data_IF_992528041143
#
_entry.id   IF_992528041143
#
_cell.length_a   1.000
_cell.length_b   1.000
_cell.length_c   1.000
_cell.angle_alpha   90.00
_cell.angle_beta   90.00
_cell.angle_gamma   90.00
#
_symmetry.space_group_name_H-M   'P 1'
#
loop_
_entity.id
_entity.type
_entity.pdbx_description
1 polymer ?
#
# COMPACT_ATOMS: atom_id res chain seq x y z
N UNK A 1 28.24 19.92 14.08
CA UNK A 1 27.60 19.40 12.67
C UNK A 1 26.20 19.26 12.94
N UNK A 2 25.61 20.17 12.77
CA UNK A 2 23.83 20.05 12.09
C UNK A 2 23.46 19.10 11.33
N UNK A 3 22.15 18.70 11.59
CA UNK A 3 21.48 17.91 11.18
C UNK A 3 20.88 18.08 10.52
N UNK A 4 20.06 17.27 9.06
CA UNK A 4 18.51 17.43 9.13
C UNK A 4 18.22 16.09 8.91
N UNK A 5 16.83 15.93 9.52
CA UNK A 5 16.69 14.59 9.15
C UNK A 5 15.44 14.85 7.65
N UNK A 6 15.84 14.05 6.52
CA UNK A 6 14.51 14.01 5.82
C UNK A 6 14.17 12.24 5.72
N UNK A 7 12.61 12.15 5.68
CA UNK A 7 12.55 10.84 5.98
C UNK A 7 12.21 11.05 3.86
N UNK A 8 12.10 9.66 3.31
CA UNK A 8 11.96 9.17 1.93
C UNK A 8 11.07 7.67 1.87
N UNK A 9 11.28 7.39 0.97
CA UNK A 9 10.54 6.24 0.62
C UNK A 9 11.65 5.27 -0.21
N UNK A 10 12.02 3.97 0.64
CA UNK A 10 13.51 3.25 0.07
C UNK A 10 13.53 3.00 -1.38
N UNK A 11 12.13 2.92 -2.12
CA UNK A 11 12.26 2.67 -4.05
C UNK A 11 12.24 3.77 -4.07
N UNK A 12 11.25 4.51 -4.79
CA UNK A 12 11.36 5.99 -5.28
C UNK A 12 11.72 7.07 -4.94
N UNK A 13 12.29 7.15 -3.75
CA UNK A 13 13.17 8.02 -2.95
C UNK A 13 12.51 9.46 -2.42
N UNK A 14 11.03 9.26 -2.75
CA UNK A 14 10.44 10.30 -2.66
C UNK A 14 10.23 10.88 -1.12
N UNK A 15 10.10 12.60 -1.05
CA UNK A 15 10.16 12.99 0.11
C UNK A 15 8.97 12.80 1.12
N UNK A 16 8.73 12.15 1.91
CA UNK A 16 7.07 12.04 2.85
C UNK A 16 7.49 13.04 3.40
N UNK A 17 8.99 13.35 4.29
CA UNK A 17 8.80 14.65 5.30
C UNK A 17 10.34 15.38 5.54
N UNK A 18 10.14 16.63 5.65
CA UNK A 18 11.54 17.02 5.84
C UNK A 18 11.64 17.89 7.14
N UNK A 19 12.30 17.17 7.96
CA UNK A 19 12.23 17.93 9.58
C UNK A 19 13.38 19.40 9.46
N UNK A 20 12.72 20.14 10.55
CA UNK A 20 13.91 21.15 10.91
C UNK A 20 15.15 20.93 11.46
N UNK A 21 16.21 21.89 11.06
CA UNK A 21 17.74 21.63 11.19
C UNK A 21 17.64 21.44 12.80
N UNK A 22 18.34 20.28 13.15
CA UNK A 22 19.11 20.04 14.42
C UNK A 22 20.24 21.10 14.69
N UNK A 23 20.07 22.09 15.65
CA UNK A 23 21.40 22.67 15.76
C UNK A 23 22.47 22.66 16.51
N UNK A 24 23.34 22.56 16.08
CA UNK A 24 24.31 21.87 17.44
C UNK A 24 24.70 22.88 17.89
N UNK A 25 25.66 22.99 19.12
CA UNK A 25 26.13 24.18 20.00
C UNK A 25 27.02 24.87 19.13
N UNK A 26 27.65 24.85 18.54
CA UNK A 26 28.57 25.86 17.43
C UNK A 26 27.45 26.38 15.97
N UNK A 27 26.19 25.86 16.43
CA UNK A 27 25.42 26.67 15.24
C UNK A 27 25.25 28.36 14.63
N UNK A 28 25.76 29.37 15.40
CA UNK A 28 26.38 30.54 15.55
C UNK A 28 27.43 30.51 14.58
N UNK A 29 28.59 29.94 14.65
CA UNK A 29 29.87 29.79 14.11
C UNK A 29 29.66 29.98 12.30
N UNK A 30 30.71 30.89 11.75
CA UNK A 30 30.13 30.53 10.56
C UNK A 30 30.94 29.47 10.13
N UNK A 31 31.33 28.73 8.73
CA UNK A 31 31.44 27.69 8.29
C UNK A 31 30.58 26.31 8.66
N UNK A 32 29.80 26.32 9.79
CA UNK A 32 29.04 25.12 10.02
C UNK A 32 28.55 24.60 8.29
N UNK A 33 28.89 23.05 8.39
CA UNK A 33 27.22 22.48 7.63
C UNK A 33 26.81 21.84 7.75
N UNK A 34 25.53 22.01 7.26
CA UNK A 34 24.11 20.83 7.73
C UNK A 34 24.95 19.74 6.69
N UNK A 35 24.24 18.59 8.00
CA UNK A 35 24.60 17.07 6.61
C UNK A 35 23.30 16.75 7.14
N UNK A 36 22.67 16.75 6.11
CA UNK A 36 21.21 15.72 5.81
C UNK A 36 21.36 14.02 5.67
N UNK A 37 19.99 13.91 6.56
CA UNK A 37 20.31 12.18 7.19
C UNK A 37 18.83 12.03 6.57
N UNK A 38 19.11 10.88 5.63
CA UNK A 38 17.95 10.51 5.66
C UNK A 38 17.74 9.30 6.25
N UNK A 39 16.26 9.06 5.93
CA UNK A 39 15.58 7.46 7.19
C UNK A 39 14.23 7.22 6.03
N UNK A 40 14.25 5.82 5.91
CA UNK A 40 13.44 5.34 5.13
C UNK A 40 12.02 4.64 6.38
N UNK A 41 10.89 5.40 5.30
CA UNK A 41 10.03 5.69 6.54
C UNK A 41 9.00 4.56 5.74
N UNK A 42 9.13 3.68 4.51
CA UNK A 42 8.05 2.88 4.06
C UNK A 42 8.98 2.45 2.82
N UNK A 43 7.90 1.82 2.01
CA UNK A 43 8.60 0.99 0.60
C UNK A 43 8.24 2.07 -0.36
N UNK A 44 7.14 2.49 -0.72
CA UNK A 44 6.42 3.14 -1.89
C UNK A 44 5.48 4.45 -1.32
N UNK A 45 5.58 5.40 -1.95
CA UNK A 45 4.92 6.69 -2.02
C UNK A 45 3.01 6.24 -2.56
N UNK A 46 2.32 7.10 -2.41
CA UNK A 46 0.76 7.23 -2.98
C UNK A 46 1.00 7.28 -4.24
N UNK A 47 1.43 7.81 -5.11
CA UNK A 47 1.98 7.84 -6.30
C UNK A 47 2.64 6.93 -6.88
N UNK A 48 3.14 6.21 -6.27
CA UNK A 48 4.49 4.88 -6.85
C UNK A 48 3.61 3.82 -6.01
N UNK A 49 2.89 3.38 -5.46
CA UNK A 49 2.04 2.68 -4.85
C UNK A 49 0.98 1.96 -6.55
N UNK A 50 1.70 1.17 -6.69
CA UNK A 50 0.73 0.20 -7.59
C UNK A 50 -0.66 -0.21 -7.28
N UNK A 51 -1.84 0.43 -7.73
CA UNK A 51 -3.22 0.31 -7.54
C UNK A 51 -3.28 -1.48 -7.09
N UNK A 52 -3.96 -2.20 -6.37
CA UNK A 52 -3.94 -3.09 -5.59
C UNK A 52 -4.57 -3.77 -7.45
N UNK A 53 -4.08 -4.58 -8.09
CA UNK A 53 -4.96 -5.09 -9.24
C UNK A 53 -5.82 -6.40 -8.59
N UNK A 54 -7.04 -5.58 -8.63
CA UNK A 54 -8.32 -5.95 -7.92
C UNK A 54 -9.28 -4.93 -7.77
N UNK A 55 -8.92 -3.66 -7.52
CA UNK A 55 -9.99 -2.76 -7.41
C UNK A 55 -11.02 -1.92 -8.85
N UNK A 56 -11.32 -3.22 -10.01
CA UNK A 56 -12.07 -3.12 -10.79
C UNK A 56 -13.37 -3.13 -9.97
N UNK A 57 -14.28 -2.58 -10.27
CA UNK A 57 -16.03 -2.01 -9.57
C UNK A 57 -16.16 -3.67 -10.25
N UNK A 58 -16.63 -4.32 -9.02
CA UNK A 58 -17.58 -5.58 -8.90
C UNK A 58 -18.64 -5.23 -8.39
N UNK A 59 -19.38 -4.27 -9.16
CA UNK A 59 -20.62 -3.91 -8.79
C UNK A 59 -21.48 -4.97 -9.79
N UNK A 60 -21.26 -5.83 -9.93
CA UNK A 60 -21.85 -7.20 -10.69
C UNK A 60 -22.39 -8.24 -9.47
N UNK A 61 -23.24 -7.75 -8.76
CA UNK A 61 -24.00 -8.69 -8.05
C UNK A 61 -25.19 -9.61 -8.99
N UNK A 62 -24.55 -10.07 -10.14
CA UNK A 62 -25.28 -11.32 -10.65
C UNK A 62 -25.17 -12.15 -9.44
N UNK A 63 -26.29 -11.95 -8.82
CA UNK A 63 -27.09 -13.15 -7.64
C UNK A 63 -27.29 -14.38 -8.77
N UNK A 64 -26.22 -15.23 -8.89
CA UNK A 64 -26.41 -16.63 -9.37
C UNK A 64 -27.43 -17.40 -8.90
N UNK A 65 -28.47 -17.73 -8.44
CA UNK A 65 -29.41 -18.68 -8.03
C UNK A 65 -29.38 -19.85 -8.94
N UNK A 66 -28.46 -21.02 -8.28
CA UNK A 66 -28.45 -22.14 -8.85
C UNK A 66 -29.46 -22.88 -8.35
N UNK A 67 -31.03 -22.78 -8.75
CA UNK A 67 -31.88 -23.70 -8.47
C UNK A 67 -31.83 -25.06 -8.97
N UNK A 68 -31.81 -25.55 -7.58
CA UNK A 68 -31.56 -27.21 -7.54
C UNK A 68 -33.03 -27.92 -8.52
N UNK A 69 -33.06 -28.11 -9.77
CA UNK A 69 -34.45 -28.82 -10.84
C UNK A 69 -34.11 -29.97 -10.32
N UNK A 70 -34.67 -30.75 -9.25
CA UNK A 70 -34.98 -32.56 -8.78
C UNK A 70 -35.89 -32.83 -9.88
N UNK A 71 -35.31 -33.47 -10.74
CA UNK A 71 -35.44 -34.29 -11.87
C UNK A 71 -35.89 -35.58 -11.66
N UNK A 72 -37.32 -35.88 -11.49
CA UNK A 72 -38.10 -37.29 -10.77
C UNK A 72 -37.81 -38.77 -10.87
N UNK A 73 -37.92 -39.29 -9.87
CA UNK A 73 -37.42 -40.80 -10.19
C UNK A 73 -38.50 -41.29 -10.29
N UNK A 74 -38.26 -41.94 -11.30
CA UNK A 74 -38.50 -43.12 -11.59
C UNK A 74 -38.43 -44.62 -10.99
N UNK A 75 -39.95 -44.51 -10.36
CA UNK A 75 -39.99 -46.43 -9.78
C UNK A 75 -39.78 -46.90 -11.26
N UNK A 76 -39.10 -47.72 -11.64
CA UNK A 76 -39.05 -49.25 -11.96
C UNK A 76 -39.41 -50.08 -11.20
N UNK A 77 -40.25 -50.79 -10.80
CA UNK A 77 -41.05 -52.02 -10.55
C UNK A 77 -41.31 -53.04 -11.60
N UNK A 78 -40.03 -54.06 -11.39
CA UNK A 78 -40.66 -55.00 -12.11
C UNK A 78 -40.22 -56.44 -11.50
N UNK A 79 -41.31 -56.67 -11.50
CA UNK A 79 -41.67 -58.17 -11.06
C UNK A 79 -41.12 -59.45 -12.33
N UNK A 80 -40.13 -59.62 -11.40
CA UNK A 80 -40.79 -61.54 -11.57
C UNK A 80 -39.88 -62.76 -10.25
#
# INVERSE_FOLDING_TARGET
>A
MCYRLVERFSVCGCVYYKHAVDRCAAYSQSGHKVQERTIPVGYTCVDHSEPPQGAYSSDAYTYSDSGYYSSQSHKSSRRR
#
